data_IF_944567129853
#
_entry.id   IF_944567129853
#
_cell.length_a   1.000
_cell.length_b   1.000
_cell.length_c   1.000
_cell.angle_alpha   90.00
_cell.angle_beta   90.00
_cell.angle_gamma   90.00
#
_symmetry.space_group_name_H-M   'P 1'
#
loop_
_entity.id
_entity.type
_entity.pdbx_description
1 polymer ?
#
# COMPACT_ATOMS: atom_id res chain seq x y z
N UNK A 1 11.52 9.49 -24.74
CA UNK A 1 12.88 9.14 -23.65
C UNK A 1 12.23 9.96 -22.48
N UNK A 2 11.98 11.42 -22.48
CA UNK A 2 11.83 12.15 -21.21
C UNK A 2 10.36 11.38 -20.28
N UNK A 3 9.48 11.23 -21.59
CA UNK A 3 8.27 10.86 -21.04
C UNK A 3 8.48 9.35 -19.67
N UNK A 4 9.27 8.27 -20.76
CA UNK A 4 9.41 6.88 -19.78
C UNK A 4 10.39 7.56 -18.87
N UNK A 5 11.34 8.20 -18.19
CA UNK A 5 11.86 8.73 -17.56
C UNK A 5 11.26 9.36 -16.37
N UNK A 6 10.23 9.83 -16.80
CA UNK A 6 9.15 11.21 -16.00
C UNK A 6 7.85 9.49 -15.50
N UNK A 7 8.03 8.82 -15.81
CA UNK A 7 6.81 7.77 -15.34
C UNK A 7 7.40 6.87 -14.42
N UNK A 8 8.81 6.94 -14.36
CA UNK A 8 9.37 5.75 -13.56
C UNK A 8 9.75 6.11 -12.36
N UNK A 9 9.81 7.92 -12.54
CA UNK A 9 10.38 8.65 -11.00
C UNK A 9 9.27 8.46 -9.94
N UNK A 10 8.03 8.90 -11.17
CA UNK A 10 6.56 9.08 -10.29
C UNK A 10 5.97 7.51 -9.71
N UNK A 11 6.52 6.75 -10.34
CA UNK A 11 5.97 5.14 -9.75
C UNK A 11 6.79 5.01 -8.26
N UNK A 12 8.16 5.22 -8.54
CA UNK A 12 8.97 5.37 -7.58
C UNK A 12 8.37 6.11 -6.51
N UNK A 13 8.08 6.66 -6.39
CA UNK A 13 7.46 8.48 -5.97
C UNK A 13 6.15 7.69 -4.87
N UNK A 14 5.57 7.00 -5.97
CA UNK A 14 3.98 6.60 -5.44
C UNK A 14 3.98 5.34 -4.17
N UNK A 15 5.37 4.46 -4.61
CA UNK A 15 5.83 3.35 -4.02
C UNK A 15 6.18 3.70 -2.44
N UNK A 16 7.24 4.63 -2.45
CA UNK A 16 7.86 5.74 -1.35
C UNK A 16 6.69 6.21 -0.45
N UNK A 17 6.24 6.92 -0.72
CA UNK A 17 4.78 7.81 -0.25
C UNK A 17 4.00 6.83 -0.12
N UNK A 18 3.52 6.00 -0.99
CA UNK A 18 2.33 4.88 -0.44
C UNK A 18 2.82 3.71 0.67
N UNK A 19 3.85 3.77 0.77
CA UNK A 19 4.46 2.57 1.67
C UNK A 19 4.38 3.36 3.08
N UNK A 20 4.63 4.82 3.02
CA UNK A 20 5.02 5.56 4.44
C UNK A 20 3.47 5.89 4.93
N UNK A 21 2.41 6.00 3.82
CA UNK A 21 0.94 6.45 4.42
C UNK A 21 0.53 4.97 4.92
N UNK A 22 0.97 3.76 4.15
CA UNK A 22 0.31 2.60 4.65
C UNK A 22 0.91 2.17 6.26
N UNK A 23 2.20 2.77 6.06
CA UNK A 23 2.81 2.24 7.52
C UNK A 23 2.04 3.24 8.54
N UNK A 24 1.79 4.57 8.26
CA UNK A 24 1.07 5.57 8.97
C UNK A 24 -0.20 5.06 9.64
N UNK A 25 -1.15 4.70 8.64
CA UNK A 25 -2.57 4.45 8.66
C UNK A 25 -2.76 3.10 9.22
N UNK A 26 -1.90 2.01 9.28
CA UNK A 26 -1.87 0.58 9.84
C UNK A 26 -1.68 0.95 11.44
N UNK A 27 -1.04 1.91 11.66
CA UNK A 27 -0.18 2.26 13.12
C UNK A 27 -1.96 3.20 14.03
N UNK A 28 -1.99 4.07 13.04
CA UNK A 28 -3.21 4.74 13.25
C UNK A 28 -4.63 3.83 13.53
N UNK A 29 -4.78 2.49 12.74
CA UNK A 29 -5.96 1.66 13.41
C UNK A 29 -5.43 0.57 14.17
N UNK A 30 -4.24 0.31 14.56
CA UNK A 30 -3.28 -0.02 15.81
C UNK A 30 -4.04 0.88 17.43
N UNK A 31 -3.70 1.80 17.12
CA UNK A 31 -3.96 3.05 18.53
C UNK A 31 -5.45 2.93 18.56
N UNK A 32 -6.05 2.93 17.38
CA UNK A 32 -7.81 3.43 17.46
C UNK A 32 -8.32 2.25 18.48
N UNK A 33 -7.55 0.66 17.80
CA UNK A 33 -8.15 -0.67 18.02
C UNK A 33 -7.53 -0.91 19.33
N UNK A 34 -6.23 -0.75 19.87
CA UNK A 34 -6.16 -0.66 21.52
C UNK A 34 -6.54 0.13 22.54
N UNK A 35 -7.16 1.38 21.61
CA UNK A 35 -8.11 2.48 22.78
C UNK A 35 -9.24 1.67 22.48
N UNK A 36 -9.95 0.73 21.65
CA UNK A 36 -10.99 0.37 22.18
C UNK A 36 -11.26 -0.96 22.94
N UNK A 37 -10.61 -1.37 23.31
CA UNK A 37 -9.69 -2.55 24.32
C UNK A 37 -9.91 -4.05 23.48
N UNK A 38 -9.55 -3.86 22.26
CA UNK A 38 -9.89 -5.22 21.29
C UNK A 38 -8.82 -5.89 21.61
N UNK A 39 -8.44 -7.12 21.51
CA UNK A 39 -7.60 -7.70 22.23
C UNK A 39 -6.40 -7.76 21.07
N UNK A 40 -5.39 -8.28 21.78
CA UNK A 40 -4.03 -7.92 20.83
C UNK A 40 -3.67 -8.53 19.97
N UNK A 41 -4.47 -9.77 20.01
CA UNK A 41 -4.15 -10.74 18.79
C UNK A 41 -4.62 -10.55 17.64
N UNK A 42 -5.95 -10.07 17.56
CA UNK A 42 -7.11 -9.61 16.71
C UNK A 42 -6.41 -8.17 16.09
N UNK A 43 -5.79 -7.26 17.16
CA UNK A 43 -5.37 -6.23 17.21
C UNK A 43 -3.80 -6.03 15.55
N UNK A 44 -3.33 -6.81 16.29
CA UNK A 44 -2.26 -7.19 15.55
C UNK A 44 -2.45 -7.88 13.80
N UNK A 45 -3.22 -8.80 13.93
CA UNK A 45 -4.10 -9.33 13.10
C UNK A 45 -4.64 -8.15 11.81
N UNK A 46 -5.77 -7.14 12.26
CA UNK A 46 -6.22 -6.32 11.53
C UNK A 46 -5.20 -5.11 11.42
N UNK A 47 -4.33 -4.87 12.02
CA UNK A 47 -3.20 -4.04 11.37
C UNK A 47 -2.63 -4.99 10.14
N UNK A 48 -2.18 -6.12 10.40
CA UNK A 48 -1.61 -6.37 9.31
C UNK A 48 -2.32 -7.00 8.13
N UNK A 49 -3.25 -7.43 8.17
CA UNK A 49 -3.88 -7.12 7.10
C UNK A 49 -4.66 -5.83 6.56
N UNK A 50 -4.72 -4.73 7.17
CA UNK A 50 -4.78 -3.36 6.64
C UNK A 50 -3.62 -2.39 5.98
N UNK A 51 -2.18 -3.08 6.48
CA UNK A 51 -0.74 -3.00 5.67
C UNK A 51 -0.69 -3.83 4.17
N UNK A 52 -0.95 -5.05 4.37
CA UNK A 52 -1.26 -5.68 2.83
C UNK A 52 -2.11 -5.51 2.03
N UNK A 53 -3.36 -4.75 2.29
CA UNK A 53 -4.37 -4.24 1.64
C UNK A 53 -3.75 -2.87 1.03
N UNK A 54 -3.48 -2.10 1.96
CA UNK A 54 -3.00 -0.35 1.53
C UNK A 54 -1.25 -0.84 0.36
N UNK A 55 -0.37 -1.82 1.03
CA UNK A 55 0.58 -2.21 -0.08
C UNK A 55 0.26 -2.76 -1.39
N UNK A 56 -0.69 -3.55 -1.54
CA UNK A 56 -1.06 -4.27 -2.80
C UNK A 56 -1.73 -2.61 -3.68
N UNK A 57 -2.97 -1.46 -2.90
CA UNK A 57 -3.11 -1.04 -3.33
C UNK A 57 -2.16 0.46 -3.92
N UNK A 58 -1.03 0.39 -3.14
CA UNK A 58 0.22 1.07 -3.66
C UNK A 58 1.08 0.42 -4.90
N UNK A 59 1.39 -0.92 -4.90
CA UNK A 59 1.75 -1.57 -5.82
C UNK A 59 1.10 -1.23 -7.03
N UNK A 60 -0.47 -1.53 -7.07
CA UNK A 60 -1.39 -1.51 -8.07
C UNK A 60 -1.36 -0.11 -8.69
N UNK A 61 -1.27 0.72 -8.00
CA UNK A 61 -1.35 2.07 -8.79
C UNK A 61 0.32 2.68 -9.08
N UNK A 62 1.01 1.94 -8.80
CA UNK A 62 2.61 2.42 -9.24
C UNK A 62 2.67 1.67 -10.55
N UNK A 63 2.29 0.28 -10.76
CA UNK A 63 1.92 -0.42 -11.72
C UNK A 63 1.48 0.18 -13.21
N UNK A 64 -0.01 0.64 -12.59
CA UNK A 64 -0.85 1.71 -13.69
C UNK A 64 0.24 2.55 -14.13
N UNK A 65 1.01 3.38 -13.09
CA UNK A 65 1.37 4.21 -13.57
C UNK A 65 2.87 4.46 -14.52
N UNK A 66 3.59 3.27 -14.65
CA UNK A 66 4.54 2.63 -15.55
C UNK A 66 3.72 1.96 -17.08
N UNK A 67 1.98 2.32 -17.33
CA UNK A 67 1.74 1.87 -18.04
C UNK A 67 1.51 -0.28 -18.34
N UNK A 68 2.03 -0.68 -16.91
CA UNK A 68 1.60 -2.36 -16.95
C UNK A 68 0.32 -2.59 -16.11
N UNK A 69 -1.05 -3.06 -17.38
CA UNK A 69 -2.12 -3.27 -16.57
C UNK A 69 -1.80 -4.40 -15.26
N UNK A 70 -2.50 -4.32 -14.36
CA UNK A 70 -3.20 -5.02 -13.09
C UNK A 70 -3.61 -6.13 -14.10
N UNK A 71 -3.66 -6.45 -14.78
CA UNK A 71 -4.50 -7.54 -15.50
C UNK A 71 -3.70 -8.65 -15.78
N UNK A 72 -2.10 -8.35 -16.17
CA UNK A 72 -1.53 -8.78 -16.05
C UNK A 72 -1.05 -10.18 -15.32
N UNK A 73 -0.74 -9.54 -13.94
CA UNK A 73 -0.74 -10.18 -12.87
C UNK A 73 -2.04 -11.21 -12.20
N UNK A 74 -3.30 -11.28 -13.31
CA UNK A 74 -4.80 -11.89 -12.86
C UNK A 74 -4.69 -12.96 -14.26
N UNK A 75 -3.54 -13.28 -14.93
CA UNK A 75 -3.86 -14.11 -16.19
C UNK A 75 -2.64 -15.40 -15.90
N UNK A 76 -3.18 -16.22 -14.96
CA UNK A 76 -2.64 -17.40 -14.61
C UNK A 76 -3.96 -18.53 -15.27
#
# INVERSE_FOLDING_TARGET
>A
WAQYALNWGLALLIVVVGMWLAKQLSQWLHRALTRARVEITLTNFLRNVLYALLLVLVFVSALSKIGVPPTSLIAV
#
